data_IF_435342650426
#
_entry.id   IF_435342650426
#
_cell.length_a   1.000
_cell.length_b   1.000
_cell.length_c   1.000
_cell.angle_alpha   90.00
_cell.angle_beta   90.00
_cell.angle_gamma   90.00
#
_symmetry.space_group_name_H-M   'P 1'
#
loop_
_entity.id
_entity.type
_entity.pdbx_description
1 polymer ?
#
# COMPACT_ATOMS: atom_id res chain seq x y z
N UNK A 1 -8.86 24.80 -4.57
CA UNK A 1 -9.30 23.73 -3.88
C UNK A 1 -9.77 23.61 -2.48
N UNK A 2 -10.91 23.50 -1.80
CA UNK A 2 -10.96 23.17 -0.56
C UNK A 2 -10.53 21.39 -0.04
N UNK A 3 -10.50 21.26 0.91
CA UNK A 3 -9.80 19.83 1.66
C UNK A 3 -10.66 18.73 0.89
N UNK A 4 -11.98 18.71 1.50
CA UNK A 4 -13.34 18.03 0.86
C UNK A 4 -13.02 17.70 -0.28
N UNK A 5 -12.95 18.62 -0.88
CA UNK A 5 -12.77 18.62 -2.52
C UNK A 5 -11.52 17.91 -3.66
N UNK A 6 -10.26 18.13 -2.57
CA UNK A 6 -9.16 17.39 -2.90
C UNK A 6 -8.78 16.10 -2.72
N UNK A 7 -9.94 15.45 -1.37
CA UNK A 7 -9.92 14.25 -0.97
C UNK A 7 -10.91 13.27 -1.88
N UNK A 8 -11.89 14.30 -2.28
CA UNK A 8 -13.04 13.51 -3.30
C UNK A 8 -12.07 13.27 -4.17
N UNK A 9 -11.44 14.19 -5.23
CA UNK A 9 -10.48 13.71 -6.25
C UNK A 9 -9.75 13.11 -5.93
N UNK A 10 -8.84 12.93 -5.27
CA UNK A 10 -7.85 11.81 -4.67
C UNK A 10 -8.61 10.10 -4.68
N UNK A 11 -9.75 10.28 -4.35
CA UNK A 11 -10.42 9.07 -4.56
C UNK A 11 -11.01 9.05 -5.61
N UNK A 12 -11.31 9.70 -6.33
CA UNK A 12 -11.55 9.22 -7.42
C UNK A 12 -10.38 8.51 -8.83
N UNK A 13 -9.50 9.45 -8.52
CA UNK A 13 -8.00 8.98 -9.63
C UNK A 13 -7.23 7.77 -9.10
N UNK A 14 -7.60 7.82 -7.70
CA UNK A 14 -6.38 6.60 -7.42
C UNK A 14 -6.61 5.39 -7.51
N UNK A 15 -5.67 4.00 -7.99
CA UNK A 15 -6.17 2.94 -8.31
C UNK A 15 -6.75 2.59 -7.11
N UNK A 16 -7.58 1.01 -6.96
CA UNK A 16 -7.79 0.68 -5.80
C UNK A 16 -6.55 -0.70 -5.59
N UNK A 17 -6.29 -0.69 -4.15
CA UNK A 17 -5.53 -1.60 -3.66
C UNK A 17 -6.20 -3.46 -3.48
N UNK A 18 -6.04 -3.95 -4.10
CA UNK A 18 -6.93 -5.56 -3.74
C UNK A 18 -6.04 -6.39 -2.87
N UNK A 19 -5.65 -6.58 -1.95
CA UNK A 19 -5.17 -7.64 -1.65
C UNK A 19 -5.42 -9.09 -2.16
N UNK A 20 -6.46 -9.33 -2.09
CA UNK A 20 -6.25 -10.70 -3.14
C UNK A 20 -5.80 -10.91 -4.48
N UNK A 21 -5.25 -9.85 -4.82
CA UNK A 21 -4.95 -9.67 -6.02
C UNK A 21 -3.51 -8.93 -6.48
N UNK A 22 -3.26 -8.44 -4.95
CA UNK A 22 -1.65 -7.56 -4.66
C UNK A 22 -0.87 -8.38 -4.84
N UNK A 23 -0.36 -8.29 -6.03
CA UNK A 23 1.61 -8.04 -5.69
C UNK A 23 2.71 -7.58 -5.22
N UNK A 24 3.87 -7.58 -4.89
CA UNK A 24 4.62 -6.49 -4.74
C UNK A 24 4.83 -5.20 -5.30
N UNK A 25 4.68 -5.47 -6.78
CA UNK A 25 4.94 -5.13 -7.60
C UNK A 25 3.98 -3.35 -7.51
N UNK A 26 2.25 -4.62 -7.69
CA UNK A 26 1.10 -3.64 -7.42
C UNK A 26 1.10 -2.50 -6.51
N UNK A 27 1.53 -3.15 -5.25
CA UNK A 27 1.67 -2.54 -4.07
C UNK A 27 2.41 -1.36 -4.14
N UNK A 28 3.65 -1.37 -4.84
CA UNK A 28 4.43 -0.38 -4.89
C UNK A 28 3.95 0.88 -5.63
N UNK A 29 3.47 0.59 -6.54
CA UNK A 29 3.09 1.38 -8.06
C UNK A 29 1.46 2.16 -7.36
N UNK A 30 0.80 0.96 -6.31
CA UNK A 30 0.08 1.81 -5.41
C UNK A 30 0.36 2.65 -4.76
N UNK A 31 1.49 2.23 -3.95
CA UNK A 31 2.23 3.50 -2.73
C UNK A 31 2.62 5.13 -3.46
N UNK A 32 3.38 4.83 -4.66
CA UNK A 32 3.91 5.46 -5.15
C UNK A 32 2.72 6.84 -5.90
N UNK A 33 1.23 6.26 -6.82
CA UNK A 33 0.45 7.11 -7.49
C UNK A 33 -0.08 7.48 -5.53
N UNK A 34 -0.60 7.08 -4.32
CA UNK A 34 -1.09 7.53 -3.76
C UNK A 34 -0.17 8.28 -3.01
N UNK A 35 1.01 8.54 -2.93
CA UNK A 35 1.77 9.50 -2.40
C UNK A 35 2.08 10.50 -3.39
N UNK A 36 2.22 10.67 -4.71
CA UNK A 36 1.91 11.97 -5.62
C UNK A 36 0.55 12.08 -5.22
N UNK A 37 -0.64 11.44 -5.23
CA UNK A 37 -2.12 12.06 -5.26
C UNK A 37 -2.47 12.98 -4.38
N UNK A 38 -2.03 12.85 -2.65
CA UNK A 38 -2.31 13.23 -1.71
C UNK A 38 -1.05 13.89 -1.01
N UNK A 39 0.13 14.35 -1.25
CA UNK A 39 1.08 14.81 -0.99
C UNK A 39 0.54 16.40 0.05
N UNK A 40 -0.28 16.81 -0.81
CA UNK A 40 -1.32 18.07 -0.67
C UNK A 40 -2.33 18.38 0.83
N UNK A 41 -2.42 16.84 1.05
CA UNK A 41 -3.46 16.64 1.99
C UNK A 41 -3.10 16.46 3.33
N UNK A 42 -3.84 17.08 4.68
CA UNK A 42 -3.41 16.72 5.56
C UNK A 42 -3.18 15.08 6.02
N UNK A 43 -2.24 14.82 6.40
CA UNK A 43 -2.56 13.43 7.22
C UNK A 43 -3.77 12.50 7.63
N UNK A 44 -4.36 13.26 8.19
CA UNK A 44 -6.16 12.70 8.53
C UNK A 44 -6.63 12.27 6.88
N UNK A 45 -6.69 13.16 6.20
CA UNK A 45 -7.38 12.72 5.00
C UNK A 45 -6.67 11.82 4.19
N UNK A 46 -5.25 12.08 4.18
CA UNK A 46 -4.87 10.74 3.67
C UNK A 46 -4.85 9.53 4.12
N UNK A 47 -5.37 9.19 5.01
CA UNK A 47 -5.56 8.23 6.02
C UNK A 47 -7.10 7.23 5.70
N UNK A 48 -8.09 8.74 5.46
CA UNK A 48 -9.26 8.58 4.81
C UNK A 48 -9.05 7.83 3.75
N UNK A 49 -8.38 8.43 2.43
CA UNK A 49 -8.21 8.09 1.40
C UNK A 49 -7.62 6.92 1.18
N UNK A 50 -6.46 6.20 1.72
CA UNK A 50 -6.20 5.18 1.81
C UNK A 50 -7.15 4.07 2.17
N UNK A 51 -8.02 3.93 3.25
CA UNK A 51 -8.94 2.94 3.74
C UNK A 51 -10.02 3.03 2.56
N UNK A 52 -10.20 4.36 1.85
CA UNK A 52 -11.31 4.07 0.79
C UNK A 52 -10.84 2.90 -0.39
N UNK A 53 -9.53 3.29 -0.41
CA UNK A 53 -8.87 2.75 -1.60
C UNK A 53 -8.05 0.91 -1.27
N UNK A 54 -8.12 0.56 0.42
CA UNK A 54 -8.17 -0.44 0.05
C UNK A 54 -9.41 -1.79 0.51
N UNK A 55 -9.17 -2.47 -0.45
CA UNK A 55 -10.03 -3.72 -0.63
C UNK A 55 -9.54 -5.32 -0.35
N UNK A 56 -10.51 -6.39 -0.19
CA UNK A 56 -9.94 -7.58 0.03
C UNK A 56 -9.87 -7.75 1.29
N UNK A 57 -10.29 -9.01 1.77
CA UNK A 57 -10.65 -9.72 3.02
C UNK A 57 -9.20 -9.68 4.24
N UNK A 58 -8.31 -9.25 3.38
CA UNK A 58 -6.59 -9.33 3.89
C UNK A 58 -6.43 -8.33 4.27
N UNK A 59 -6.36 -7.18 3.41
CA UNK A 59 -6.30 -5.82 3.24
C UNK A 59 -7.07 -5.21 4.77
N UNK A 60 -8.34 -5.65 4.60
CA UNK A 60 -9.08 -5.08 5.38
C UNK A 60 -9.13 -5.77 6.81
N UNK A 61 -8.64 -7.06 6.74
CA UNK A 61 -8.34 -7.06 8.44
C UNK A 61 -7.15 -6.95 8.72
N UNK A 62 -6.09 -6.50 7.93
CA UNK A 62 -4.61 -6.03 8.30
C UNK A 62 -4.47 -4.64 8.93
N UNK A 63 -5.87 -3.58 7.86
CA UNK A 63 -6.01 -2.71 8.35
C UNK A 63 -6.39 -2.60 9.78
N UNK A 64 -7.50 -3.47 10.25
CA UNK A 64 -8.18 -2.82 11.70
C UNK A 64 -7.24 -3.57 13.08
N UNK A 65 -6.18 -4.45 12.39
CA UNK A 65 -5.78 -4.90 13.24
C UNK A 65 -4.05 -4.18 13.48
N UNK A 66 -3.54 -3.23 12.70
CA UNK A 66 -2.69 -2.13 12.27
C UNK A 66 -2.35 -1.42 13.32
N UNK A 67 -3.50 -0.81 13.90
CA UNK A 67 -3.71 0.13 14.75
C UNK A 67 -3.34 1.41 14.23
N UNK A 68 -3.29 2.00 12.93
CA UNK A 68 -2.92 3.21 12.56
C UNK A 68 -3.61 4.12 12.72
N UNK A 69 -2.48 5.01 13.62
CA UNK A 69 -3.42 6.19 14.09
C UNK A 69 -2.78 7.62 13.15
N UNK A 70 -1.50 8.04 12.48
CA UNK A 70 -0.92 8.32 11.28
C UNK A 70 0.12 7.93 10.55
N UNK A 71 -0.06 9.06 9.51
CA UNK A 71 0.07 8.76 8.43
C UNK A 71 1.92 7.98 8.59
N UNK A 72 2.40 8.32 9.50
CA UNK A 72 3.75 7.81 9.86
C UNK A 72 3.80 6.64 9.69
N UNK A 73 2.88 5.70 10.78
CA UNK A 73 2.35 4.47 11.08
C UNK A 73 1.87 3.96 9.93
N UNK A 74 1.10 4.44 9.32
CA UNK A 74 0.64 3.61 8.04
C UNK A 74 1.86 3.64 6.99
N UNK A 75 2.89 4.18 6.48
CA UNK A 75 4.30 4.15 6.18
C UNK A 75 4.52 3.36 6.28
N UNK A 76 5.21 2.96 7.56
CA UNK A 76 6.05 1.94 7.97
C UNK A 76 5.07 0.64 7.73
N UNK A 77 3.78 0.36 8.29
CA UNK A 77 3.02 -0.97 8.28
C UNK A 77 2.70 -1.15 6.93
N UNK A 78 2.85 -0.71 5.85
CA UNK A 78 2.02 -0.99 4.85
C UNK A 78 3.41 -1.29 3.64
N UNK A 79 4.99 -0.68 4.09
CA UNK A 79 6.13 -1.24 3.65
C UNK A 79 6.15 -2.83 4.25
N UNK A 80 6.14 -2.51 5.81
CA UNK A 80 6.26 -4.03 6.19
C UNK A 80 5.28 -5.39 5.92
N UNK A 81 3.64 -4.73 5.31
CA UNK A 81 3.03 -6.01 5.09
C UNK A 81 3.02 -6.45 3.39
N UNK A 82 3.40 -5.31 2.57
CA UNK A 82 2.86 -5.34 1.50
C UNK A 82 4.31 -5.40 0.54
N UNK A 83 5.23 -4.24 0.90
CA UNK A 83 6.24 -4.43 0.12
C UNK A 83 7.65 -5.08 0.85
N UNK A 84 7.88 -5.47 1.98
CA UNK A 84 8.12 -6.13 2.23
C UNK A 84 8.02 -7.46 1.63
N UNK A 85 9.28 -8.45 1.25
CA UNK A 85 9.17 -9.58 0.49
C UNK A 85 8.56 -10.19 1.63
N UNK A 86 7.87 -11.59 1.50
CA UNK A 86 7.87 -12.65 2.83
C UNK A 86 9.06 -13.31 2.45
N UNK A 87 9.51 -13.74 3.98
CA UNK A 87 10.88 -14.69 4.07
C UNK A 87 10.70 -15.70 2.64
N UNK A 88 9.76 -16.44 1.59
CA UNK A 88 9.74 -17.06 1.04
C UNK A 88 9.82 -16.49 -0.44
N UNK A 89 9.51 -15.48 -0.63
CA UNK A 89 10.16 -14.35 -1.97
C UNK A 89 11.72 -14.25 -2.02
N UNK A 90 12.10 -14.51 -0.62
CA UNK A 90 13.65 -13.68 -0.48
C UNK A 90 14.35 -15.33 -0.47
N UNK A 91 13.51 -16.71 -0.06
CA UNK A 91 14.32 -18.11 -0.07
C UNK A 91 14.22 -18.63 -2.00
N UNK A 92 12.65 -18.32 -2.90
CA UNK A 92 12.74 -18.43 -3.41
C UNK A 92 13.90 -17.79 -4.59
N UNK A 93 14.49 -16.58 -4.10
CA UNK A 93 15.38 -15.93 -5.35
C UNK A 93 16.88 -16.42 -4.68
N UNK A 94 16.91 -16.82 -3.79
CA UNK A 94 18.15 -17.52 -3.22
C UNK A 94 18.37 -18.84 -3.67
N UNK A 95 16.89 -19.59 -3.96
CA UNK A 95 17.43 -21.05 -4.60
C UNK A 95 17.35 -20.79 -6.51
N UNK A 96 16.61 -19.76 -7.00
CA UNK A 96 16.71 -19.38 -8.35
C UNK A 96 17.90 -18.89 -8.65
N UNK A 97 18.80 -18.30 -7.61
CA UNK A 97 20.14 -17.77 -8.30
C UNK A 97 21.08 -19.06 -8.34
N UNK A 98 20.76 -20.52 -8.27
CA UNK A 98 22.00 -21.46 -8.24
C UNK A 98 22.06 -22.43 -9.56
N UNK A 99 21.39 -21.82 -10.48
CA UNK A 99 21.60 -22.28 -11.78
C UNK A 99 22.05 -21.24 -12.94
N UNK A 100 23.32 -20.80 -13.08
CA UNK A 100 24.09 -21.00 -13.87
C UNK A 100 25.38 -20.79 -13.18
N UNK A 101 25.85 -21.95 -13.48
CA UNK A 101 27.40 -22.72 -13.85
C UNK A 101 27.40 -23.75 -14.73
N UNK A 102 28.10 -23.19 -16.04
CA UNK A 102 28.42 -24.34 -16.94
C UNK A 102 27.58 -24.72 -18.09
#
# INVERSE_FOLDING_TARGET
MSVSQATSHAVKVLPVLDSDLTTVERARTFWEVFEENTEVLPDKSRLLVFQQKLKGREAERWWNSSHIKTFKTLKMRFHNHFLSRTADELWERLHSTKRHKG
#
